data_IF_914234960430
#
_entry.id   IF_914234960430
#
_cell.length_a   1.000
_cell.length_b   1.000
_cell.length_c   1.000
_cell.angle_alpha   90.00
_cell.angle_beta   90.00
_cell.angle_gamma   90.00
#
_symmetry.space_group_name_H-M   'P 1'
#
loop_
_entity.id
_entity.type
_entity.pdbx_description
1 polymer ?
#
# COMPACT_ATOMS: atom_id res chain seq x y z
N UNK A 1 -10.11 -18.04 7.42
CA UNK A 1 -10.53 -16.68 6.68
C UNK A 1 -9.47 -15.78 6.95
N UNK A 2 -8.31 -15.80 7.89
CA UNK A 2 -6.79 -14.89 7.76
C UNK A 2 -6.23 -15.05 6.89
N UNK A 3 -5.64 -16.91 5.93
CA UNK A 3 -5.34 -17.23 5.21
C UNK A 3 -5.48 -16.20 3.81
N UNK A 4 -7.00 -15.74 3.51
CA UNK A 4 -7.38 -15.02 2.03
C UNK A 4 -6.79 -13.70 2.72
N UNK A 5 -7.07 -13.02 3.59
CA UNK A 5 -6.34 -11.67 3.84
C UNK A 5 -5.42 -11.68 4.10
N UNK A 6 -3.66 -12.34 4.15
CA UNK A 6 -2.72 -12.60 3.70
C UNK A 6 -2.36 -13.20 2.46
N UNK A 7 -3.37 -13.47 1.73
CA UNK A 7 -2.94 -13.78 0.38
C UNK A 7 -3.22 -12.33 -0.46
N UNK A 8 -4.23 -12.04 -0.04
CA UNK A 8 -4.79 -10.89 -0.80
C UNK A 8 -3.79 -9.63 -0.43
N UNK A 9 -3.28 -9.44 0.79
CA UNK A 9 -1.75 -8.53 1.28
C UNK A 9 -0.81 -9.10 0.54
N UNK A 10 -0.12 -10.14 0.30
CA UNK A 10 0.76 -10.70 -0.39
C UNK A 10 0.78 -10.05 -1.61
N UNK A 11 -0.45 -10.29 -2.15
CA UNK A 11 -0.36 -9.98 -3.41
C UNK A 11 -0.44 -8.61 -3.64
N UNK A 12 -1.08 -7.78 -2.94
CA UNK A 12 -1.02 -6.05 -3.07
C UNK A 12 0.07 -5.76 -3.05
N UNK A 13 0.65 -6.38 -1.72
CA UNK A 13 2.11 -5.46 -1.14
C UNK A 13 3.00 -6.10 -2.48
N UNK A 14 2.99 -7.08 -3.40
CA UNK A 14 3.83 -8.12 -4.66
C UNK A 14 3.80 -6.86 -5.60
N UNK A 15 2.21 -6.39 -5.62
CA UNK A 15 2.35 -5.78 -7.08
C UNK A 15 2.63 -3.99 -6.73
N UNK A 16 2.55 -3.39 -5.65
CA UNK A 16 3.42 -2.71 -4.73
C UNK A 16 4.69 -2.03 -5.25
N UNK A 17 5.35 -3.57 -5.07
CA UNK A 17 7.09 -3.79 -4.82
C UNK A 17 6.99 -3.79 -6.29
N UNK A 18 6.50 -4.45 -7.46
CA UNK A 18 6.21 -4.67 -8.58
C UNK A 18 6.46 -3.34 -9.35
N UNK A 19 5.59 -2.30 -9.19
CA UNK A 19 5.00 -1.53 -9.34
C UNK A 19 6.83 0.07 -8.95
N UNK A 20 6.90 -0.09 -8.07
CA UNK A 20 7.90 1.09 -7.39
C UNK A 20 9.30 0.56 -7.63
N UNK A 21 9.46 -0.54 -7.97
CA UNK A 21 11.02 -1.48 -8.11
C UNK A 21 11.35 -1.35 -9.47
N UNK A 22 9.78 -2.10 -10.18
CA UNK A 22 11.10 -2.39 -11.39
C UNK A 22 10.14 -1.25 -12.35
N UNK A 23 8.82 -0.82 -12.20
CA UNK A 23 7.82 -0.08 -13.13
C UNK A 23 8.50 1.11 -12.95
N UNK A 24 9.42 1.68 -11.97
CA UNK A 24 9.55 2.99 -11.32
C UNK A 24 9.21 4.40 -12.34
N UNK A 25 9.40 4.00 -13.41
CA UNK A 25 9.01 5.41 -14.80
C UNK A 25 7.28 5.26 -14.47
N UNK A 26 6.99 4.02 -15.15
CA UNK A 26 5.33 4.15 -14.57
C UNK A 26 4.73 4.83 -12.90
N UNK A 27 5.37 4.49 -11.98
CA UNK A 27 5.35 5.07 -11.09
C UNK A 27 5.18 6.55 -11.00
N UNK A 28 6.38 6.95 -11.32
CA UNK A 28 6.62 8.51 -11.73
C UNK A 28 5.54 9.30 -12.48
N UNK A 29 5.31 8.07 -13.55
CA UNK A 29 3.99 8.66 -14.54
C UNK A 29 2.48 9.26 -13.30
N UNK A 30 2.30 8.32 -12.79
CA UNK A 30 1.01 8.58 -11.90
C UNK A 30 1.08 9.52 -11.04
N UNK A 31 2.21 10.03 -10.54
CA UNK A 31 2.60 11.50 -9.78
C UNK A 31 2.66 12.65 -10.62
N UNK A 32 3.76 12.88 -11.52
CA UNK A 32 4.11 13.77 -12.13
C UNK A 32 3.35 14.11 -13.42
N UNK A 33 2.61 15.25 -13.87
CA UNK A 33 1.70 15.70 -14.73
C UNK A 33 2.51 15.56 -15.92
N UNK A 34 1.79 15.45 -17.20
CA UNK A 34 2.76 15.07 -18.32
C UNK A 34 3.40 16.79 -18.44
N UNK A 35 3.09 17.94 -18.34
CA UNK A 35 3.99 18.80 -18.39
C UNK A 35 5.27 18.78 -18.19
N UNK A 36 5.35 18.24 -16.28
CA UNK A 36 6.54 18.49 -16.13
C UNK A 36 7.46 16.81 -15.85
N UNK A 37 6.84 16.45 -16.99
CA UNK A 37 7.96 14.88 -17.11
C UNK A 37 9.41 15.22 -18.07
N UNK A 38 9.50 16.32 -18.56
CA UNK A 38 11.05 16.39 -19.24
C UNK A 38 11.93 17.16 -18.41
N UNK A 39 11.26 17.42 -17.14
CA UNK A 39 12.12 17.77 -15.67
C UNK A 39 12.42 17.21 -14.92
N UNK A 40 13.39 17.37 -13.87
CA UNK A 40 14.60 16.31 -13.76
C UNK A 40 13.87 16.01 -11.65
N UNK A 41 12.50 16.53 -11.60
CA UNK A 41 11.95 15.71 -10.61
C UNK A 41 11.40 14.76 -11.00
N UNK A 42 10.86 14.47 -12.47
CA UNK A 42 10.39 13.48 -12.74
C UNK A 42 11.26 11.60 -12.78
N UNK A 43 13.21 12.43 -12.99
CA UNK A 43 13.73 11.43 -12.50
C UNK A 43 13.72 10.90 -11.49
N UNK A 44 14.14 12.29 -10.63
CA UNK A 44 14.34 12.22 -8.68
C UNK A 44 13.45 11.18 -8.57
N UNK A 45 12.08 11.30 -9.06
CA UNK A 45 10.94 10.60 -8.18
C UNK A 45 11.09 9.33 -8.84
N UNK A 46 10.70 9.11 -9.98
CA UNK A 46 11.66 7.53 -10.26
C UNK A 46 12.81 7.13 -9.60
N UNK A 47 13.74 7.56 -9.26
CA UNK A 47 14.59 7.26 -8.87
C UNK A 47 14.16 6.94 -7.19
N UNK A 48 13.20 7.39 -6.57
CA UNK A 48 12.99 7.30 -4.95
C UNK A 48 11.78 5.55 -5.03
N UNK A 49 11.32 5.16 -6.34
CA UNK A 49 10.55 4.00 -6.35
C UNK A 49 11.29 2.86 -5.77
N UNK A 50 12.44 2.43 -6.18
CA UNK A 50 13.22 0.94 -5.62
C UNK A 50 13.03 1.11 -4.07
N UNK A 51 13.03 2.76 -3.53
CA UNK A 51 13.08 3.17 -1.69
C UNK A 51 11.72 2.38 -1.49
N UNK A 52 10.75 2.87 -2.04
CA UNK A 52 9.24 2.55 -1.72
C UNK A 52 9.00 1.18 -2.23
N UNK A 53 9.43 0.24 -3.44
CA UNK A 53 9.20 -1.01 -3.56
C UNK A 53 9.92 -1.72 -1.73
N UNK A 54 10.94 -1.70 -1.76
CA UNK A 54 11.92 -2.30 -0.58
C UNK A 54 10.75 -2.26 0.58
N UNK A 55 9.53 -1.08 1.01
CA UNK A 55 8.95 -1.19 1.85
C UNK A 55 8.21 -2.64 1.46
N UNK A 56 7.41 -2.46 0.44
CA UNK A 56 6.29 -3.31 -0.12
C UNK A 56 6.66 -4.32 0.04
N UNK A 57 8.13 -4.88 -0.54
CA UNK A 57 8.53 -6.14 -0.73
C UNK A 57 9.08 -6.89 0.51
N UNK A 58 9.25 -6.06 1.85
CA UNK A 58 9.33 -6.56 3.39
C UNK A 58 7.94 -7.09 3.76
N UNK A 59 6.97 -6.21 3.67
CA UNK A 59 5.61 -6.40 4.21
C UNK A 59 4.66 -8.00 2.89
N UNK A 60 4.91 -7.67 1.86
CA UNK A 60 5.16 -9.06 0.75
C UNK A 60 5.55 -10.25 1.82
N UNK A 61 6.82 -10.44 1.86
CA UNK A 61 7.35 -11.17 2.22
C UNK A 61 6.86 -12.01 3.65
N UNK A 62 6.82 -10.58 4.28
CA UNK A 62 5.88 -10.92 5.62
C UNK A 62 4.56 -11.99 5.84
N UNK A 63 3.83 -11.06 4.38
CA UNK A 63 2.34 -11.84 4.70
C UNK A 63 2.49 -13.19 4.07
N UNK A 64 3.31 -13.70 2.81
CA UNK A 64 3.65 -14.76 2.77
C UNK A 64 4.16 -15.48 3.51
N UNK A 65 5.46 -15.14 4.29
CA UNK A 65 5.38 -16.06 6.09
C UNK A 65 4.70 -16.63 6.64
N UNK A 66 3.85 -15.43 7.13
CA UNK A 66 3.00 -15.71 7.76
C UNK A 66 1.63 -16.62 7.32
N UNK A 67 1.44 -16.88 5.78
CA UNK A 67 0.35 -17.50 5.34
C UNK A 67 0.66 -19.15 5.13
N UNK A 68 2.10 -18.96 5.14
CA UNK A 68 3.02 -20.87 5.49
C UNK A 68 3.18 -21.39 6.72
N UNK A 69 3.26 -20.38 7.85
CA UNK A 69 3.19 -20.33 9.01
C UNK A 69 2.78 -19.47 10.02
N UNK A 70 0.73 -20.01 10.11
CA UNK A 70 -0.09 -19.92 10.93
C UNK A 70 0.27 -20.57 12.11
N UNK A 71 0.25 -21.64 12.22
CA UNK A 71 0.49 -22.19 13.42
C UNK A 71 1.89 -22.33 14.07
N UNK A 72 2.54 -21.36 13.71
CA UNK A 72 3.78 -20.96 14.96
C UNK A 72 2.90 -19.31 15.22
N UNK A 73 2.07 -18.93 15.02
CA UNK A 73 1.35 -17.98 15.54
C UNK A 73 0.18 -18.38 16.76
N UNK A 74 0.16 -19.42 17.57
CA UNK A 74 -1.18 -19.74 17.89
C UNK A 74 -2.01 -18.75 19.26
N UNK A 75 -1.17 -18.05 19.32
CA UNK A 75 -2.12 -16.96 20.53
C UNK A 75 -2.50 -15.33 19.34
N UNK A 76 -4.07 -15.26 20.03
CA UNK A 76 -4.79 -14.25 19.35
C UNK A 76 -4.16 -12.98 19.40
N UNK A 77 -3.33 -12.73 20.69
CA UNK A 77 -2.43 -11.37 20.56
C UNK A 77 -2.04 -11.06 19.65
N UNK A 78 -0.90 -12.16 19.19
CA UNK A 78 -0.05 -12.35 17.62
C UNK A 78 -0.73 -11.85 16.83
N UNK A 79 -1.76 -12.67 16.54
CA UNK A 79 -2.05 -12.45 14.94
C UNK A 79 -2.90 -11.16 15.19
N UNK A 80 -3.36 -10.66 16.04
CA UNK A 80 -4.21 -9.31 16.42
C UNK A 80 -2.76 -8.27 16.00
N UNK A 81 -1.65 -8.38 16.92
CA UNK A 81 -0.67 -7.40 16.12
C UNK A 81 0.22 -7.25 15.10
N UNK A 82 0.17 -8.62 14.40
CA UNK A 82 0.24 -8.59 13.38
C UNK A 82 -0.94 -7.83 11.93
N UNK A 83 -1.84 -7.95 11.99
CA UNK A 83 -3.00 -7.79 11.17
C UNK A 83 -2.96 -6.47 11.62
N UNK A 84 -2.71 -5.82 12.77
CA UNK A 84 -2.61 -4.26 13.50
C UNK A 84 -1.68 -3.33 12.41
N UNK A 85 -0.60 -4.22 12.65
CA UNK A 85 0.56 -3.50 12.05
C UNK A 85 0.47 -3.85 10.58
N UNK A 86 -0.02 -4.23 9.37
CA UNK A 86 -0.25 -4.44 8.46
C UNK A 86 -1.63 -3.88 7.88
N UNK A 87 -2.77 -3.39 8.74
CA UNK A 87 -3.70 -2.19 8.66
C UNK A 87 -3.12 -0.96 8.49
N UNK A 88 -1.97 -0.87 9.76
CA UNK A 88 -1.14 0.68 9.78
C UNK A 88 -0.54 0.63 8.19
N UNK A 89 0.32 0.11 7.51
CA UNK A 89 1.08 -0.03 6.30
C UNK A 89 0.28 0.67 5.17
N UNK A 90 -1.01 -0.37 5.13
CA UNK A 90 -1.74 0.55 4.17
C UNK A 90 -3.16 1.65 4.51
N UNK A 91 -3.33 2.14 5.84
CA UNK A 91 -3.67 2.99 6.21
C UNK A 91 -2.71 4.49 6.26
N UNK A 92 -1.57 4.30 6.69
CA UNK A 92 -0.72 5.07 6.32
C UNK A 92 -0.43 5.86 4.59
N UNK A 93 -0.76 4.55 3.76
CA UNK A 93 -0.67 5.21 2.59
C UNK A 93 -1.80 6.13 1.68
N UNK A 94 -3.00 5.15 2.47
CA UNK A 94 -4.31 6.16 2.42
C UNK A 94 -4.27 7.51 3.01
N UNK A 95 -4.05 8.20 3.98
CA UNK A 95 -4.30 8.64 5.24
C UNK A 95 -3.21 10.01 4.44
N UNK A 96 -1.83 9.57 3.79
CA UNK A 96 -0.98 10.28 3.18
C UNK A 96 -1.96 11.06 1.90
N UNK A 97 -2.90 9.98 1.32
CA UNK A 97 -3.33 10.77 0.06
C UNK A 97 -4.98 11.43 0.25
N UNK A 98 -5.26 11.44 1.17
CA UNK A 98 -6.81 11.72 1.95
C UNK A 98 -6.84 12.80 1.73
N UNK A 99 -5.67 14.25 1.91
CA UNK A 99 -6.09 15.63 1.78
C UNK A 99 -5.70 15.95 0.44
N UNK A 100 -4.90 14.84 -0.12
CA UNK A 100 -4.39 15.46 -1.57
C UNK A 100 -5.77 15.03 -2.35
N UNK A 101 -6.67 14.29 -1.90
CA UNK A 101 -7.85 13.72 -2.69
C UNK A 101 -9.08 15.01 -2.25
N UNK A 102 -8.93 15.45 -1.17
CA UNK A 102 -9.86 16.25 -0.84
C UNK A 102 -9.84 17.98 -1.70
N UNK A 103 -8.45 18.14 -1.87
CA UNK A 103 -8.22 19.26 -2.46
C UNK A 103 -8.23 18.91 -3.80
N UNK A 104 -7.88 17.64 -4.90
CA UNK A 104 -8.39 17.97 -6.19
C UNK A 104 -10.04 17.74 -5.99
N UNK A 105 -10.74 17.91 -5.25
CA UNK A 105 -12.26 18.02 -5.25
C UNK A 105 -12.43 19.89 -5.58
N UNK A 106 -11.11 20.39 -5.52
CA UNK A 106 -11.23 21.92 -5.39
C UNK A 106 -10.46 22.35 -6.61
N UNK A 107 -9.91 21.14 -7.65
CA UNK A 107 -9.36 21.46 -8.87
C UNK A 107 -7.92 21.56 -8.36
N UNK A 108 -7.34 21.37 -7.16
CA UNK A 108 -6.05 21.79 -6.67
C UNK A 108 -5.07 20.26 -6.21
N UNK A 109 -4.07 20.39 -5.31
CA UNK A 109 -3.59 19.39 -5.29
C UNK A 109 -2.16 19.04 -5.78
N UNK A 110 -1.27 18.27 -5.31
CA UNK A 110 0.05 18.86 -5.84
C UNK A 110 0.30 17.05 -6.82
N UNK A 111 -0.93 16.27 -7.04
CA UNK A 111 -0.64 15.52 -7.93
C UNK A 111 -2.05 15.20 -8.07
N UNK A 112 -2.87 14.38 -8.87
CA UNK A 112 -4.17 13.85 -9.08
C UNK A 112 -4.27 11.95 -8.46
N UNK A 113 -5.49 12.15 -7.72
CA UNK A 113 -5.94 10.81 -7.54
C UNK A 113 -6.88 10.09 -8.54
N UNK A 114 -6.53 10.39 -9.74
CA UNK A 114 -7.28 9.66 -10.75
C UNK A 114 -7.00 8.24 -11.74
N UNK A 115 -7.77 7.26 -12.39
CA UNK A 115 -7.23 6.39 -12.96
C UNK A 115 -6.52 5.52 -11.91
N UNK A 116 -5.39 4.65 -12.33
CA UNK A 116 -4.15 4.06 -11.41
C UNK A 116 -4.47 4.42 -10.33
N UNK A 117 -4.06 5.90 -9.67
CA UNK A 117 -3.71 6.30 -8.11
C UNK A 117 -5.08 6.12 -7.41
N UNK A 118 -6.06 6.66 -8.33
CA UNK A 118 -7.37 5.84 -7.51
C UNK A 118 -7.68 4.37 -6.83
N UNK A 119 -7.34 3.90 -8.02
CA UNK A 119 -7.13 2.46 -8.02
C UNK A 119 -6.36 1.70 -6.34
N UNK A 120 -5.10 2.77 -6.48
CA UNK A 120 -4.11 2.30 -5.49
C UNK A 120 -5.00 3.01 -4.08
N UNK A 121 -5.39 4.09 -3.85
CA UNK A 121 -6.01 4.78 -2.96
C UNK A 121 -7.33 3.97 -2.30
N UNK A 122 -8.20 3.41 -3.28
CA UNK A 122 -8.89 2.81 -2.84
C UNK A 122 -8.93 1.27 -2.39
N UNK A 123 -8.02 0.59 -3.06
CA UNK A 123 -7.36 -0.32 -2.23
C UNK A 123 -6.58 -0.38 -1.22
N UNK A 124 -6.03 0.47 -1.18
CA UNK A 124 -5.02 0.52 0.24
C UNK A 124 -6.40 0.92 1.42
N UNK A 125 -7.21 1.71 1.04
CA UNK A 125 -8.29 2.00 1.94
C UNK A 125 -9.37 0.44 2.16
N UNK A 126 -9.53 -0.49 1.84
CA UNK A 126 -10.11 -1.46 1.67
C UNK A 126 -9.11 -2.84 2.65
N UNK A 127 -7.96 -2.52 2.25
CA UNK A 127 -7.22 -3.12 3.01
C UNK A 127 -6.68 -2.57 4.49
N UNK A 128 -6.83 -1.81 4.63
CA UNK A 128 -6.91 -0.87 5.93
C UNK A 128 -7.74 -1.30 6.94
N UNK A 129 -9.01 -1.38 6.05
CA UNK A 129 -10.46 -1.70 6.71
C UNK A 129 -10.43 -3.58 7.29
N UNK A 130 -10.31 -4.15 6.01
CA UNK A 130 -10.11 -5.84 5.90
C UNK A 130 -9.08 -6.47 7.02
N UNK A 131 -7.59 -5.76 7.11
CA UNK A 131 -7.29 -5.72 8.60
C UNK A 131 -7.38 -5.73 9.38
N UNK A 132 -8.31 -4.42 9.85
CA UNK A 132 -8.53 -3.80 10.78
C UNK A 132 -9.82 -4.50 12.06
N UNK A 133 -10.94 -4.77 10.38
CA UNK A 133 -11.87 -5.79 11.19
C UNK A 133 -10.89 -7.10 11.49
N UNK A 134 -10.37 -7.71 10.87
CA UNK A 134 -9.90 -8.99 11.87
C UNK A 134 -9.25 -8.81 13.11
N UNK A 135 -8.48 -7.47 13.41
CA UNK A 135 -7.82 -7.15 14.49
C UNK A 135 -9.33 -7.00 15.82
N UNK A 136 -10.52 -6.45 15.24
CA UNK A 136 -11.71 -6.42 16.18
C UNK A 136 -11.96 -7.77 16.45
N UNK A 137 -12.36 -8.55 15.50
CA UNK A 137 -13.57 -9.93 15.40
C UNK A 137 -12.37 -10.22 16.89
N UNK A 138 -10.93 -10.68 16.70
CA UNK A 138 -10.13 -11.65 17.54
C UNK A 138 -10.09 -10.72 19.03
N UNK A 139 -9.86 -9.19 18.84
CA UNK A 139 -10.09 -8.92 20.11
C UNK A 139 -11.05 -9.08 21.04
N UNK A 140 -12.29 -9.95 20.84
CA UNK A 140 -13.55 -9.74 20.95
C UNK A 140 -14.29 -11.09 20.95
#
# INVERSE_FOLDING_TARGET
>A
MIELVLVVNAVWFGLGFHLFAFRRMIFAKIIVPKEYRETPVFETLAATGPFLGGFNFAFCVLSVILLFNVSLFPELEQRIILFAVIAIAHGSQFVANLPIALENRKGKGVWQIKGLMRFIFITDFSLMLTNAVVVVIYAW
#
